data_IF_626320676588
#
_entry.id   IF_626320676588
#
_cell.length_a   1.000
_cell.length_b   1.000
_cell.length_c   1.000
_cell.angle_alpha   90.00
_cell.angle_beta   90.00
_cell.angle_gamma   90.00
#
_symmetry.space_group_name_H-M   'P 1'
#
loop_
_entity.id
_entity.type
_entity.pdbx_description
1 polymer ?
#
# COMPACT_ATOMS: atom_id res chain seq x y z
N UNK A 1 5.12 7.55 10.32
CA UNK A 1 4.27 6.21 9.46
C UNK A 1 3.05 6.17 10.29
N UNK A 2 2.12 5.55 9.42
CA UNK A 2 0.83 5.74 10.59
C UNK A 2 1.05 3.77 10.75
N UNK A 3 0.25 3.69 11.94
CA UNK A 3 -0.17 2.47 12.54
C UNK A 3 -0.97 2.00 11.79
N UNK A 4 -1.13 0.19 11.81
CA UNK A 4 -2.34 -0.44 11.13
C UNK A 4 -3.09 -0.35 11.60
N UNK A 5 -4.86 -0.13 11.98
CA UNK A 5 -6.01 -0.61 12.33
C UNK A 5 -6.10 -2.06 12.72
N UNK A 6 -7.00 -2.74 13.89
CA UNK A 6 -6.62 -4.08 13.73
C UNK A 6 -7.88 -4.68 13.14
N UNK A 7 -9.02 -3.80 12.37
CA UNK A 7 -9.96 -4.39 11.64
C UNK A 7 -10.01 -3.99 10.17
N UNK A 8 -9.96 -5.17 9.54
CA UNK A 8 -9.83 -5.34 8.00
C UNK A 8 -11.16 -4.40 7.03
N UNK A 9 -10.68 -4.20 5.61
CA UNK A 9 -11.26 -3.27 4.94
C UNK A 9 -12.01 -4.02 4.59
N UNK A 10 -13.33 -4.13 3.68
CA UNK A 10 -14.06 -5.69 2.82
C UNK A 10 -14.23 -3.80 2.11
N UNK A 11 -13.61 -3.90 0.78
CA UNK A 11 -13.45 -2.99 -0.41
C UNK A 11 -13.30 -4.29 -1.47
N UNK A 12 -14.30 -3.50 -2.70
CA UNK A 12 -14.07 -3.81 -4.23
C UNK A 12 -12.90 -3.22 -4.99
N UNK A 13 -12.52 -3.78 -5.74
CA UNK A 13 -11.29 -2.93 -6.29
C UNK A 13 -11.24 -1.46 -6.45
N UNK A 14 -12.57 -0.81 -7.17
CA UNK A 14 -12.85 0.34 -7.13
C UNK A 14 -13.19 1.03 -6.08
N UNK A 15 -13.53 1.10 -5.14
CA UNK A 15 -13.48 1.15 -3.80
C UNK A 15 -12.54 1.62 -3.04
N UNK A 16 -11.65 0.49 -3.10
CA UNK A 16 -9.96 0.79 -2.96
C UNK A 16 -9.07 1.79 -3.39
N UNK A 17 -9.40 1.98 -4.61
CA UNK A 17 -9.16 2.71 -5.57
C UNK A 17 -9.62 4.43 -4.76
N UNK A 18 -10.43 4.30 -4.75
CA UNK A 18 -11.20 5.52 -4.30
C UNK A 18 -11.08 6.38 -2.36
N UNK A 19 -10.61 4.81 -1.67
CA UNK A 19 -10.14 5.33 -0.71
C UNK A 19 -8.98 5.26 -0.80
N UNK A 20 -7.93 5.15 -1.54
CA UNK A 20 -6.34 5.10 -1.47
C UNK A 20 -6.68 7.24 -2.08
N UNK A 21 -7.36 7.64 -3.03
CA UNK A 21 -7.43 8.61 -3.31
C UNK A 21 -8.04 9.76 -2.28
N UNK A 22 -9.24 9.39 -1.33
CA UNK A 22 -9.18 10.09 -0.46
C UNK A 22 -8.69 10.17 0.95
N UNK A 23 -8.05 8.85 1.22
CA UNK A 23 -7.23 8.96 2.37
C UNK A 23 -5.65 8.75 2.26
N UNK A 24 -5.06 8.76 0.92
CA UNK A 24 -3.20 8.54 1.08
C UNK A 24 -2.25 7.45 1.42
N UNK A 25 -3.19 7.15 1.58
CA UNK A 25 -2.52 5.50 2.62
C UNK A 25 -2.89 4.51 3.33
N UNK A 26 -2.60 3.33 3.33
CA UNK A 26 -3.38 1.87 3.19
C UNK A 26 -2.14 1.30 3.82
N UNK A 27 -2.87 0.04 4.73
CA UNK A 27 -1.66 -1.08 4.78
C UNK A 27 -2.49 -2.53 3.85
N UNK A 28 -1.64 -3.02 3.06
CA UNK A 28 -2.19 -3.51 1.85
C UNK A 28 -1.40 -5.02 2.83
N UNK A 29 -1.72 -6.28 3.30
CA UNK A 29 -1.23 -7.82 3.38
C UNK A 29 -1.66 -8.75 2.23
N UNK A 30 0.00 -9.41 1.88
CA UNK A 30 -0.58 -10.62 1.10
C UNK A 30 -0.09 -11.78 1.57
N UNK A 31 -0.53 -12.90 2.18
CA UNK A 31 0.36 -14.01 2.85
C UNK A 31 0.70 -13.42 4.14
N UNK A 32 2.13 -13.50 4.13
CA UNK A 32 2.98 -13.09 5.25
C UNK A 32 3.55 -11.59 5.28
N UNK A 33 3.46 -11.31 4.28
CA UNK A 33 3.78 -9.93 3.96
C UNK A 33 2.46 -8.41 4.18
N UNK A 34 3.42 -7.73 4.79
CA UNK A 34 2.98 -6.39 4.58
C UNK A 34 3.33 -5.43 3.84
N UNK A 35 2.47 -4.46 3.42
CA UNK A 35 3.09 -3.16 2.73
C UNK A 35 2.40 -2.22 3.30
N UNK A 36 3.00 -1.04 2.87
CA UNK A 36 2.28 0.29 3.39
C UNK A 36 2.46 0.96 2.47
N UNK A 37 0.81 0.89 2.05
CA UNK A 37 0.62 2.03 0.24
C UNK A 37 0.36 3.43 0.52
N UNK A 38 1.02 4.37 -0.11
CA UNK A 38 1.41 5.38 0.38
C UNK A 38 1.05 6.62 -0.68
N UNK A 39 0.46 8.45 -0.54
CA UNK A 39 0.86 8.98 -1.24
C UNK A 39 1.48 9.84 -0.50
N UNK A 40 3.31 10.47 -0.57
CA UNK A 40 3.63 11.79 0.05
C UNK A 40 4.57 12.22 -0.53
N UNK A 41 5.25 13.70 -0.66
CA UNK A 41 6.18 13.52 -1.52
C UNK A 41 5.75 14.21 -3.03
N UNK A 42 4.50 14.25 -2.94
CA UNK A 42 3.95 14.19 -4.74
C UNK A 42 4.30 12.53 -5.72
N UNK A 43 4.47 11.43 -5.00
CA UNK A 43 4.58 10.26 -5.34
C UNK A 43 3.86 9.33 -4.76
N UNK A 44 3.19 8.70 -5.38
CA UNK A 44 2.71 6.49 -5.25
C UNK A 44 3.61 6.24 -4.91
N UNK A 45 3.43 5.38 -3.59
CA UNK A 45 4.68 4.13 -3.88
C UNK A 45 4.06 3.14 -2.37
N UNK A 46 4.55 1.83 -2.94
CA UNK A 46 4.48 0.56 -1.77
C UNK A 46 6.03 0.64 -1.32
N UNK A 47 5.85 0.33 0.38
CA UNK A 47 7.03 0.31 1.45
C UNK A 47 6.86 -1.30 1.99
N UNK A 48 8.36 -1.80 1.96
CA UNK A 48 7.87 -2.73 3.01
C UNK A 48 8.00 -2.70 4.51
N UNK A 49 6.59 -3.20 5.29
CA UNK A 49 7.01 -2.93 6.68
C UNK A 49 7.84 -4.11 7.49
N UNK A 50 8.02 -4.94 7.12
CA UNK A 50 9.40 -5.84 7.19
C UNK A 50 10.60 -5.17 7.78
N UNK A 51 11.18 -4.29 6.42
CA UNK A 51 12.51 -3.67 6.41
C UNK A 51 12.32 -2.13 6.83
N UNK A 52 12.75 -1.64 7.83
CA UNK A 52 13.35 -0.52 8.11
C UNK A 52 14.72 0.16 8.04
N UNK A 53 14.70 1.08 7.30
CA UNK A 53 16.13 2.35 6.72
C UNK A 53 16.72 2.80 7.87
N UNK A 54 18.08 3.39 7.99
CA UNK A 54 18.66 3.95 8.70
C UNK A 54 17.70 4.68 9.63
N UNK A 55 16.65 5.17 9.52
CA UNK A 55 16.04 6.41 10.13
C UNK A 55 14.13 6.16 10.57
N UNK A 56 14.50 4.72 10.62
CA UNK A 56 13.31 4.04 11.26
C UNK A 56 12.05 3.87 10.43
N UNK A 57 12.41 4.27 8.96
CA UNK A 57 11.26 4.40 8.29
C UNK A 57 11.18 2.81 7.34
N UNK A 58 9.72 2.30 6.87
CA UNK A 58 9.99 1.50 6.29
C UNK A 58 10.78 1.99 4.74
N UNK A 59 10.95 0.50 3.99
CA UNK A 59 11.62 0.68 3.24
C UNK A 59 10.93 0.58 1.69
N UNK A 60 10.83 1.47 0.86
CA UNK A 60 10.29 1.55 -0.78
C UNK A 60 10.57 0.17 -1.42
N UNK A 61 9.48 -0.39 -1.94
CA UNK A 61 9.59 -1.82 -2.77
C UNK A 61 9.07 -1.33 -4.13
N UNK A 62 8.27 -0.51 -4.48
CA UNK A 62 7.82 -0.14 -6.14
C UNK A 62 9.00 0.99 -6.18
N UNK A 63 8.31 1.01 -7.51
CA UNK A 63 8.72 2.55 -8.13
C UNK A 63 8.57 3.81 -7.46
N UNK A 64 8.69 4.84 -7.62
CA UNK A 64 8.31 6.08 -7.22
C UNK A 64 6.86 6.33 -8.49
N UNK A 65 5.82 6.62 -8.47
CA UNK A 65 5.22 6.80 -9.26
C UNK A 65 3.88 7.76 -9.20
N UNK A 66 3.75 8.73 -10.38
CA UNK A 66 2.88 10.43 -10.32
C UNK A 66 1.79 9.57 -9.82
N UNK A 67 0.94 8.85 -10.36
CA UNK A 67 -0.72 8.71 -10.02
C UNK A 67 -1.03 6.90 -9.65
N UNK A 68 -1.81 7.03 -9.18
CA UNK A 68 -2.40 6.06 -8.28
C UNK A 68 -2.55 4.60 -9.37
N UNK A 69 -2.99 4.86 -10.67
CA UNK A 69 -3.61 4.28 -11.70
C UNK A 69 -2.23 3.53 -12.17
N UNK A 70 -0.89 3.95 -11.95
CA UNK A 70 0.86 3.48 -12.56
C UNK A 70 1.07 2.46 -10.67
N UNK A 71 0.83 3.38 -9.40
CA UNK A 71 0.73 2.03 -8.71
C UNK A 71 0.13 0.78 -8.46
N UNK A 72 -0.86 0.92 -8.94
CA UNK A 72 -1.74 -0.86 -9.10
C UNK A 72 -1.24 -1.30 -10.25
N UNK A 73 -0.51 -0.69 -11.36
CA UNK A 73 -0.50 -1.78 -12.35
C UNK A 73 0.96 -1.63 -12.43
N UNK A 74 1.99 -1.38 -11.90
CA UNK A 74 3.51 -1.53 -11.81
C UNK A 74 3.80 -3.19 -11.06
N UNK A 75 4.97 -3.24 -11.20
CA UNK A 75 4.95 -5.20 -11.20
C UNK A 75 5.51 -5.10 -10.16
N UNK A 76 5.47 -5.16 -8.67
CA UNK A 76 6.56 -5.34 -7.70
C UNK A 76 6.39 -6.09 -6.76
N UNK A 77 5.27 -7.29 -6.59
CA UNK A 77 4.66 -7.85 -6.07
C UNK A 77 5.20 -9.48 -6.97
N UNK A 78 6.39 -9.60 -6.60
CA UNK A 78 6.66 -11.16 -6.85
C UNK A 78 6.59 -11.06 -8.37
N UNK A 79 6.34 -9.95 -9.29
CA UNK A 79 6.36 -10.07 -10.71
C UNK A 79 4.86 -9.46 -10.92
N UNK A 80 4.18 -9.27 -9.96
CA UNK A 80 3.01 -8.69 -10.13
C UNK A 80 2.45 -7.86 -9.71
N UNK A 81 1.52 -7.01 -10.53
CA UNK A 81 1.00 -5.81 -9.49
C UNK A 81 -0.32 -5.68 -8.65
N UNK A 82 -0.76 -4.72 -8.20
CA UNK A 82 -1.73 -4.86 -7.50
C UNK A 82 -3.33 -5.47 -7.77
N UNK A 83 -3.54 -4.95 -9.12
CA UNK A 83 -4.86 -5.47 -9.82
C UNK A 83 -4.76 -6.92 -9.68
N UNK A 84 -3.84 -7.42 -9.90
CA UNK A 84 -3.33 -9.19 -10.39
C UNK A 84 -3.49 -9.81 -9.29
N UNK A 85 -3.52 -9.29 -7.89
CA UNK A 85 -3.49 -9.86 -6.54
C UNK A 85 -4.33 -9.70 -5.64
N UNK A 86 -5.20 -8.75 -5.87
CA UNK A 86 -6.57 -7.83 -5.04
C UNK A 86 -6.88 -9.00 -4.38
N UNK A 87 -7.57 -9.47 -4.77
CA UNK A 87 -8.80 -10.42 -4.28
C UNK A 87 -7.67 -11.80 -3.32
N UNK A 88 -6.57 -11.60 -3.10
CA UNK A 88 -5.69 -12.37 -1.96
C UNK A 88 -5.19 -11.44 -1.45
N UNK A 89 -5.34 -9.90 -1.17
CA UNK A 89 -5.41 -9.26 -0.35
C UNK A 89 -6.29 -9.17 0.80
N UNK A 90 -5.28 -8.06 2.20
CA UNK A 90 -6.07 -7.92 3.30
C UNK A 90 -6.00 -6.35 3.32
N UNK A 91 -7.04 -5.74 3.72
CA UNK A 91 -6.21 -4.50 3.34
C UNK A 91 -6.82 -3.24 5.19
N UNK A 92 -6.28 -2.54 5.05
CA UNK A 92 -6.68 -2.06 6.69
C UNK A 92 -6.18 -0.70 6.83
N UNK A 93 -7.15 0.40 7.45
CA UNK A 93 -6.81 1.99 8.09
C UNK A 93 -5.43 1.83 7.88
N UNK A 94 -4.76 3.23 7.71
CA UNK A 94 -3.64 3.51 8.37
C UNK A 94 -4.08 4.84 9.38
N UNK A 95 -4.33 4.66 10.65
CA UNK A 95 -4.76 5.62 11.98
C UNK A 95 -3.08 6.18 12.01
N UNK A 96 -3.25 7.53 12.63
CA UNK A 96 -2.41 8.15 13.32
C UNK A 96 -2.46 8.56 14.05
N UNK A 97 -1.91 8.01 15.72
CA UNK A 97 -1.84 8.48 16.98
C UNK A 97 -2.13 10.29 17.09
#
# INVERSE_FOLDING_TARGET
>A
MGQQAEESLELTFDEFCNYLRAHTRIFMEIGDKTYYLTHTDGYWRAQDCAVKNDKGHFTDCSELVPTLSELVRIKWIDGKNIEEVFEDCTFYKSIQE
#
